data_IF_689557233666
#
_entry.id   IF_689557233666
#
_cell.length_a   1.000
_cell.length_b   1.000
_cell.length_c   1.000
_cell.angle_alpha   90.00
_cell.angle_beta   90.00
_cell.angle_gamma   90.00
#
_symmetry.space_group_name_H-M   'P 1'
#
loop_
_entity.id
_entity.type
_entity.pdbx_description
1 polymer ?
#
# COMPACT_ATOMS: atom_id res chain seq x y z
N UNK A 1 -12.28 -41.44 -32.14
CA UNK A 1 -10.27 -41.58 -31.15
C UNK A 1 -10.91 -41.39 -30.17
N UNK A 2 -10.96 -42.44 -29.35
CA UNK A 2 -11.08 -42.27 -27.79
C UNK A 2 -9.80 -41.64 -27.23
N UNK A 3 -9.64 -40.34 -26.66
CA UNK A 3 -8.91 -39.17 -26.11
C UNK A 3 -8.09 -39.90 -25.32
N UNK A 4 -6.61 -40.48 -25.38
CA UNK A 4 -5.72 -40.69 -24.31
C UNK A 4 -6.01 -40.35 -23.08
N UNK A 5 -6.28 -38.86 -23.10
CA UNK A 5 -6.37 -37.86 -22.11
C UNK A 5 -7.35 -38.60 -21.08
N UNK A 6 -8.79 -39.08 -21.21
CA UNK A 6 -9.66 -39.45 -20.41
C UNK A 6 -8.98 -40.84 -19.72
N UNK A 7 -8.73 -41.96 -21.02
CA UNK A 7 -7.66 -43.14 -20.40
C UNK A 7 -7.14 -42.84 -18.89
N UNK A 8 -6.35 -41.31 -19.52
CA UNK A 8 -5.40 -41.04 -18.06
C UNK A 8 -5.87 -40.64 -16.81
N UNK A 9 -6.74 -39.84 -17.43
CA UNK A 9 -7.89 -39.28 -15.74
C UNK A 9 -8.74 -40.99 -15.40
N UNK A 10 -9.05 -41.71 -16.14
CA UNK A 10 -9.50 -42.30 -15.60
C UNK A 10 -8.43 -43.39 -14.37
N UNK A 11 -7.34 -43.56 -14.58
CA UNK A 11 -6.09 -44.35 -13.87
C UNK A 11 -5.38 -43.39 -13.33
N UNK A 12 -6.02 -41.98 -13.06
CA UNK A 12 -5.51 -40.89 -12.13
C UNK A 12 -6.06 -41.06 -10.59
N UNK A 13 -7.47 -41.33 -10.77
CA UNK A 13 -8.21 -41.26 -10.27
C UNK A 13 -8.54 -39.92 -9.25
N UNK A 14 -9.83 -39.43 -8.34
CA UNK A 14 -10.05 -39.01 -7.57
C UNK A 14 -9.08 -39.90 -6.06
N UNK A 15 -8.32 -39.86 -5.73
CA UNK A 15 -7.54 -40.53 -4.21
C UNK A 15 -7.39 -39.52 -3.56
N UNK A 16 -7.47 -40.12 -2.20
CA UNK A 16 -7.14 -39.22 -1.18
C UNK A 16 -6.21 -38.50 -1.01
N UNK A 17 -4.89 -39.09 -2.08
CA UNK A 17 -3.31 -38.09 -2.45
C UNK A 17 -4.07 -36.99 -3.57
N UNK A 18 -4.54 -36.92 -4.59
CA UNK A 18 -4.69 -36.24 -5.35
C UNK A 18 -5.82 -35.07 -4.98
N UNK A 19 -6.51 -35.08 -3.77
CA UNK A 19 -7.14 -33.93 -3.65
C UNK A 19 -6.65 -33.30 -2.34
N UNK A 20 -5.20 -34.19 -1.77
CA UNK A 20 -4.27 -33.48 -1.13
C UNK A 20 -3.61 -32.13 -1.85
N UNK A 21 -3.25 -32.85 -2.90
CA UNK A 21 -1.96 -32.35 -3.61
C UNK A 21 -3.04 -31.14 -4.27
N UNK A 22 -4.35 -30.94 -4.67
CA UNK A 22 -5.00 -29.88 -4.99
C UNK A 22 -5.12 -28.91 -3.55
N UNK A 23 -5.37 -29.24 -2.68
CA UNK A 23 -5.52 -28.38 -1.34
C UNK A 23 -4.05 -27.78 -1.36
N UNK A 24 -3.06 -28.52 -1.44
CA UNK A 24 -1.58 -28.10 -1.00
C UNK A 24 -1.24 -27.50 -2.37
N UNK A 25 -1.62 -27.67 -3.64
CA UNK A 25 -1.54 -26.45 -4.69
C UNK A 25 -2.17 -24.96 -4.50
N UNK A 26 -3.87 -25.01 -4.45
CA UNK A 26 -4.73 -24.06 -3.90
C UNK A 26 -4.18 -23.69 -2.63
N UNK A 27 -3.41 -23.78 -1.90
CA UNK A 27 -3.05 -22.90 -0.53
C UNK A 27 -2.08 -22.02 -1.36
N UNK A 28 -0.51 -23.02 -1.84
CA UNK A 28 0.36 -22.47 -2.55
C UNK A 28 -0.25 -20.97 -3.22
N UNK A 29 -0.93 -21.63 -4.16
CA UNK A 29 -1.81 -20.35 -5.22
C UNK A 29 -2.34 -19.44 -4.80
N UNK A 30 -3.25 -19.24 -3.90
CA UNK A 30 -3.97 -18.45 -3.11
C UNK A 30 -3.64 -17.50 -2.47
N UNK A 31 -2.20 -18.00 -1.26
CA UNK A 31 -1.54 -16.86 -0.75
C UNK A 31 -1.07 -15.50 -1.68
N UNK A 32 -0.81 -15.74 -2.65
CA UNK A 32 -0.61 -14.37 -3.59
C UNK A 32 -1.38 -13.61 -3.81
N UNK A 33 -2.17 -13.59 -3.80
CA UNK A 33 -3.59 -12.60 -3.41
C UNK A 33 -3.52 -12.02 -2.48
N UNK A 34 -3.62 -12.04 -1.04
CA UNK A 34 -3.51 -11.91 0.15
C UNK A 34 -2.16 -11.12 -0.32
N UNK A 35 -1.07 -11.95 -0.58
CA UNK A 35 0.25 -10.75 -0.30
C UNK A 35 0.29 -9.63 -1.17
N UNK A 36 -0.57 -9.94 -2.44
CA UNK A 36 -0.13 -8.72 -3.59
C UNK A 36 -0.92 -7.53 -3.16
N UNK A 37 -1.98 -7.41 -1.79
CA UNK A 37 -2.76 -6.85 -1.53
C UNK A 37 -2.64 -6.40 -0.35
N UNK A 38 -1.40 -6.88 0.62
CA UNK A 38 -0.94 -6.72 1.57
C UNK A 38 -0.40 -4.73 1.72
N UNK A 39 -0.13 -4.35 0.94
CA UNK A 39 0.77 -3.34 0.38
C UNK A 39 -0.76 -2.13 0.75
N UNK A 40 -1.84 -2.48 0.25
CA UNK A 40 -3.29 -1.49 0.22
C UNK A 40 -3.57 -1.13 1.95
N UNK A 41 -3.09 -2.31 2.62
CA UNK A 41 -3.42 -2.15 4.15
C UNK A 41 -1.98 -1.38 4.92
N UNK A 42 -0.84 -1.83 4.17
CA UNK A 42 0.26 -1.36 4.82
C UNK A 42 0.86 0.31 4.76
N UNK A 43 0.49 0.44 3.51
CA UNK A 43 0.77 1.68 2.41
C UNK A 43 -0.33 2.25 2.15
N UNK A 44 -1.33 2.64 2.59
CA UNK A 44 -2.48 3.17 2.68
C UNK A 44 -3.08 4.68 2.71
N UNK A 45 -3.55 5.34 1.28
CA UNK A 45 -3.48 6.78 1.16
C UNK A 45 -4.32 7.07 2.74
N UNK A 46 -4.12 7.94 3.70
CA UNK A 46 -4.59 8.01 4.84
C UNK A 46 -5.16 9.86 4.54
N UNK A 47 -6.11 10.41 5.02
CA UNK A 47 -6.22 11.57 4.99
C UNK A 47 -5.59 12.16 5.90
N UNK A 48 -4.91 13.54 5.98
CA UNK A 48 -4.24 14.17 6.84
C UNK A 48 -4.58 15.97 6.70
N UNK A 49 -4.03 15.68 8.01
CA UNK A 49 -3.80 17.48 8.82
C UNK A 49 -3.03 18.42 8.16
N UNK A 50 -2.68 19.18 8.40
CA UNK A 50 -1.26 20.19 8.97
C UNK A 50 -1.26 20.09 10.10
N UNK A 51 -0.27 20.15 11.06
CA UNK A 51 -0.36 20.25 12.20
C UNK A 51 0.48 21.47 12.64
N UNK A 52 -0.54 22.47 12.96
CA UNK A 52 0.46 24.11 12.75
C UNK A 52 1.37 23.80 13.87
N UNK A 53 2.65 24.44 13.13
CA UNK A 53 3.59 24.75 13.96
C UNK A 53 3.19 25.80 15.12
N UNK A 54 3.19 25.23 16.47
CA UNK A 54 2.76 26.53 18.23
C UNK A 54 3.23 27.82 17.11
N UNK A 55 2.20 28.46 16.84
CA UNK A 55 2.60 30.17 16.77
C UNK A 55 2.19 30.98 18.31
N UNK A 56 3.22 30.92 19.26
CA UNK A 56 2.77 31.75 20.11
C UNK A 56 2.53 33.31 20.12
N UNK A 57 1.73 33.73 19.68
CA UNK A 57 0.91 34.38 19.96
C UNK A 57 -0.21 34.79 19.20
N UNK A 58 -1.20 35.23 20.42
CA UNK A 58 -2.77 35.71 19.17
C UNK A 58 -4.04 34.91 18.60
N UNK A 59 -4.77 35.20 18.77
CA UNK A 59 -6.16 34.74 18.37
C UNK A 59 -6.31 34.70 16.45
N UNK A 60 -5.50 33.87 16.12
CA UNK A 60 -5.80 33.51 14.43
C UNK A 60 -7.04 32.44 14.45
N UNK A 61 -7.82 32.64 13.41
CA UNK A 61 -8.83 32.31 12.30
C UNK A 61 -8.17 31.24 11.73
N UNK A 62 -7.73 29.84 12.20
CA UNK A 62 -7.50 28.47 11.30
C UNK A 62 -8.11 28.67 10.26
N UNK A 63 -7.44 28.84 9.17
CA UNK A 63 -7.82 28.89 7.68
C UNK A 63 -8.38 27.40 7.11
N UNK A 64 -9.16 27.28 6.84
CA UNK A 64 -9.97 26.18 5.89
C UNK A 64 -8.91 25.53 5.83
N UNK A 65 -8.91 24.60 6.78
CA UNK A 65 -8.07 22.87 6.64
C UNK A 65 -8.87 22.18 5.75
N UNK A 66 -8.37 22.00 4.32
CA UNK A 66 -8.69 21.29 3.78
C UNK A 66 -8.26 19.91 3.97
N UNK A 67 -9.14 18.94 3.78
CA UNK A 67 -8.35 17.24 4.14
C UNK A 67 -7.47 17.22 2.34
N UNK A 68 -6.45 16.76 2.59
CA UNK A 68 -5.67 16.33 1.76
C UNK A 68 -4.64 18.10 1.26
N UNK A 69 -4.67 18.82 1.94
CA UNK A 69 -3.71 20.00 1.42
C UNK A 69 -2.23 19.92 2.21
N UNK A 70 -1.18 20.08 0.96
CA UNK A 70 0.34 19.68 1.29
C UNK A 70 1.01 21.31 1.86
N UNK A 71 -0.46 22.15 1.84
CA UNK A 71 0.19 23.80 2.30
C UNK A 71 -0.76 24.65 3.04
N UNK A 72 -0.55 25.42 3.86
CA UNK A 72 -0.96 26.14 4.12
C UNK A 72 -0.91 27.88 4.02
N UNK A 73 -1.85 28.68 4.48
CA UNK A 73 -1.91 30.51 3.97
C UNK A 73 -1.18 30.53 5.40
N UNK A 74 -0.22 31.30 5.44
CA UNK A 74 0.12 32.45 6.73
C UNK A 74 -0.57 33.95 6.30
N UNK A 75 -1.47 34.32 7.09
CA UNK A 75 -1.50 35.64 6.80
C UNK A 75 -1.04 36.34 8.06
N UNK A 76 -0.08 37.53 7.59
CA UNK A 76 0.80 38.22 8.92
C UNK A 76 -0.21 39.40 9.34
N UNK A 77 -0.58 39.82 10.07
CA UNK A 77 -0.94 40.68 10.82
C UNK A 77 -1.30 42.11 10.66
N UNK A 78 -1.28 42.57 9.45
CA UNK A 78 -1.03 43.57 9.02
C UNK A 78 -0.19 44.25 7.19
N UNK A 79 -0.47 42.92 7.20
CA UNK A 79 0.17 42.86 5.04
C UNK A 79 -1.30 41.91 4.72
N UNK A 80 -1.88 42.55 3.26
CA UNK A 80 -2.83 41.47 2.36
C UNK A 80 -1.81 40.56 1.55
N UNK A 81 -0.86 40.24 2.26
CA UNK A 81 0.26 39.45 1.40
C UNK A 81 0.04 37.85 2.43
N UNK A 82 -0.90 36.68 1.59
CA UNK A 82 -0.92 35.67 2.09
C UNK A 82 0.11 35.06 1.50
N UNK A 83 0.75 34.44 2.47
CA UNK A 83 2.35 33.97 2.23
C UNK A 83 1.68 32.20 2.06
N UNK A 84 1.72 31.29 0.81
CA UNK A 84 1.46 30.06 0.70
C UNK A 84 3.06 29.22 1.21
N UNK A 85 2.80 28.27 2.73
CA UNK A 85 3.74 28.08 3.23
C UNK A 85 3.63 26.05 2.84
N UNK A 86 4.73 25.29 2.70
CA UNK A 86 4.56 24.22 3.07
C UNK A 86 4.64 23.60 4.21
N UNK A 87 3.69 22.90 4.69
CA UNK A 87 3.16 22.04 6.08
C UNK A 87 4.65 21.29 6.52
N UNK A 88 5.15 21.07 7.29
CA UNK A 88 6.20 19.96 7.83
C UNK A 88 5.67 18.82 8.66
N UNK A 89 4.96 19.04 9.42
CA UNK A 89 4.29 17.69 10.12
C UNK A 89 2.75 17.94 10.07
N UNK A 90 2.20 16.60 10.41
CA UNK A 90 0.67 16.31 10.01
C UNK A 90 -0.09 15.92 11.13
N UNK A 91 -0.91 15.37 11.12
CA UNK A 91 -2.12 14.79 11.79
C UNK A 91 -3.12 13.92 11.29
N UNK A 92 -2.84 12.64 11.57
CA UNK A 92 -3.68 11.96 10.29
C UNK A 92 -4.90 11.30 10.75
N UNK A 93 -5.95 11.12 10.04
CA UNK A 93 -7.37 10.41 10.33
C UNK A 93 -6.97 8.82 10.99
N UNK A 94 -7.08 8.55 12.02
CA UNK A 94 -6.98 7.36 12.86
C UNK A 94 -8.17 6.43 12.88
N UNK A 95 -9.16 6.96 12.64
CA UNK A 95 -10.45 6.67 12.07
C UNK A 95 -10.82 5.18 11.75
N UNK A 96 -10.62 4.53 10.82
CA UNK A 96 -10.02 3.22 10.29
C UNK A 96 -8.86 2.28 10.26
N UNK A 97 -7.58 3.15 10.39
CA UNK A 97 -6.20 2.36 10.81
C UNK A 97 -5.67 3.41 11.58
N UNK A 98 -5.24 2.81 12.95
CA UNK A 98 -4.60 3.27 13.89
C UNK A 98 -3.23 4.04 14.14
N UNK A 99 -2.38 2.84 12.93
CA UNK A 99 -1.23 3.11 12.58
C UNK A 99 -0.76 2.45 10.93
N UNK A 100 -0.41 3.37 10.54
CA UNK A 100 0.43 2.49 8.68
C UNK A 100 1.63 2.92 8.97
N UNK A 101 2.32 2.80 7.76
CA UNK A 101 3.76 3.28 7.32
C UNK A 101 3.37 4.25 6.79
N UNK A 102 2.44 4.70 6.48
CA UNK A 102 2.24 5.97 5.44
C UNK A 102 2.38 7.46 6.72
N UNK A 103 1.62 6.72 7.84
CA UNK A 103 1.98 7.78 9.10
C UNK A 103 2.90 7.77 9.92
N UNK A 104 3.60 6.64 9.38
CA UNK A 104 5.29 6.65 10.52
C UNK A 104 6.03 7.37 9.84
N UNK A 105 6.10 7.21 8.77
CA UNK A 105 7.24 7.96 8.09
C UNK A 105 6.92 8.69 7.03
N UNK A 106 5.62 9.67 7.50
CA UNK A 106 4.99 10.85 6.56
C UNK A 106 5.46 10.76 5.02
N UNK A 107 4.90 9.83 4.44
CA UNK A 107 4.60 9.58 3.13
C UNK A 107 3.55 9.90 2.38
N UNK A 108 3.34 11.57 2.73
CA UNK A 108 2.32 12.34 2.35
C UNK A 108 3.14 13.91 1.53
N UNK A 109 2.27 14.07 0.38
CA UNK A 109 2.68 15.33 -0.32
C UNK A 109 4.12 15.10 -0.91
N UNK A 110 4.75 15.50 -0.53
CA UNK A 110 6.61 15.57 -1.46
C UNK A 110 7.08 14.16 -1.30
N UNK A 111 6.76 13.31 -0.84
CA UNK A 111 6.75 11.84 -0.14
C UNK A 111 5.98 10.97 -0.73
N UNK A 112 4.91 11.51 -1.21
CA UNK A 112 3.76 10.31 -1.86
C UNK A 112 4.32 9.06 -2.57
N UNK A 113 5.25 10.01 -3.62
CA UNK A 113 5.53 9.04 -4.77
C UNK A 113 6.41 7.83 -3.85
N UNK A 114 6.86 7.52 -2.84
CA UNK A 114 7.32 6.23 -1.96
C UNK A 114 6.77 5.26 -1.83
N UNK A 115 5.43 5.34 -2.41
CA UNK A 115 4.01 4.84 -1.78
C UNK A 115 4.26 3.81 -3.00
N UNK A 116 4.28 4.84 -4.29
CA UNK A 116 4.05 4.27 -5.59
C UNK A 116 5.54 3.28 -5.74
N UNK A 117 6.70 4.03 -5.36
CA UNK A 117 7.88 3.24 -5.09
C UNK A 117 7.67 1.74 -4.36
N UNK A 118 7.16 1.62 -3.40
CA UNK A 118 6.82 0.37 -2.64
C UNK A 118 6.29 -0.54 -3.66
N UNK A 119 4.91 -0.32 -4.37
CA UNK A 119 4.41 -1.29 -5.36
C UNK A 119 5.07 -1.54 -6.57
N UNK A 120 5.83 -0.84 -6.77
CA UNK A 120 6.95 -1.10 -8.11
C UNK A 120 7.94 -1.95 -7.60
N UNK A 121 8.80 -1.98 -6.81
CA UNK A 121 9.59 -2.51 -5.79
C UNK A 121 9.28 -3.93 -5.80
N UNK A 122 8.00 -4.12 -5.30
CA UNK A 122 7.36 -5.66 -5.28
C UNK A 122 7.26 -6.38 -6.54
N UNK A 123 6.95 -5.47 -7.63
CA UNK A 123 6.18 -6.25 -8.64
C UNK A 123 7.59 -6.59 -9.27
N UNK A 124 8.39 -6.10 -9.29
CA UNK A 124 10.27 -6.15 -9.74
C UNK A 124 10.35 -7.22 -8.99
N UNK A 125 10.85 -7.13 -7.81
CA UNK A 125 10.84 -8.41 -6.88
C UNK A 125 10.38 -9.84 -7.12
N UNK A 126 8.91 -10.20 -7.46
CA UNK A 126 7.75 -11.25 -8.14
C UNK A 126 8.74 -11.46 -9.25
N UNK A 127 8.41 -10.37 -10.29
CA UNK A 127 9.58 -10.45 -11.84
C UNK A 127 10.68 -11.32 -12.17
N UNK A 128 11.48 -10.88 -10.78
CA UNK A 128 12.97 -11.70 -11.06
C UNK A 128 12.93 -12.69 -9.96
N UNK A 129 12.28 -12.60 -9.00
CA UNK A 129 12.27 -14.10 -8.13
C UNK A 129 11.93 -15.06 -9.06
N UNK A 130 10.33 -15.16 -9.57
CA UNK A 130 9.82 -16.17 -10.15
C UNK A 130 10.38 -16.70 -11.08
N UNK A 131 11.54 -16.26 -11.92
CA UNK A 131 12.41 -17.49 -12.99
C UNK A 131 13.75 -18.24 -11.71
N UNK A 132 13.95 -17.09 -11.09
CA UNK A 132 15.21 -17.74 -10.06
C UNK A 132 14.69 -18.84 -9.32
N UNK A 133 13.80 -18.97 -8.74
CA UNK A 133 13.14 -20.25 -7.51
C UNK A 133 12.82 -21.20 -8.58
N UNK A 134 11.82 -20.92 -9.99
CA UNK A 134 11.44 -21.86 -11.14
C UNK A 134 13.08 -22.60 -11.42
N UNK A 135 13.84 -21.55 -11.77
CA UNK A 135 15.75 -22.50 -11.91
C UNK A 135 15.61 -23.42 -10.93
N UNK A 136 15.63 -23.09 -9.73
CA UNK A 136 16.19 -23.60 -8.69
C UNK A 136 15.23 -24.67 -8.44
N UNK A 137 14.22 -25.06 -8.57
CA UNK A 137 13.62 -26.07 -8.77
C UNK A 137 13.24 -27.12 -9.75
N UNK A 138 14.07 -26.97 -10.67
CA UNK A 138 14.18 -27.72 -12.05
C UNK A 138 15.25 -28.21 -11.82
N UNK A 139 16.63 -27.58 -10.91
CA UNK A 139 17.54 -28.42 -10.52
C UNK A 139 17.70 -29.22 -9.41
#
# INVERSE_FOLDING_TARGET
MVNQVDVLLSQLGTGKWNFLHFIVTGLATGMPAPHALSGAFVVPRIDHSCRQADIEYGNYHSSDYKNDSCTYLDQSDGEDLQEEKLCTEWDYDNSTFTTTITSEFDLVCQKEYIRALYSSLYMIGVLVGSPFIGYLSDK
#
